data_IF_086935424167
#
_entry.id   IF_086935424167
#
_cell.length_a   1.000
_cell.length_b   1.000
_cell.length_c   1.000
_cell.angle_alpha   90.00
_cell.angle_beta   90.00
_cell.angle_gamma   90.00
#
_symmetry.space_group_name_H-M   'P 1'
#
loop_
_entity.id
_entity.type
_entity.pdbx_description
1 polymer ?
#
# COMPACT_ATOMS: atom_id res chain seq x y z
N UNK A 1 5.85 10.98 21.15
CA UNK A 1 4.12 10.97 20.59
C UNK A 1 3.70 10.51 19.28
N UNK A 2 2.84 9.89 19.36
CA UNK A 2 2.63 9.45 18.05
C UNK A 2 1.96 10.29 16.93
N UNK A 3 2.69 10.51 16.20
CA UNK A 3 2.88 11.76 15.14
C UNK A 3 1.17 12.30 15.02
N UNK A 4 0.88 13.53 15.68
CA UNK A 4 -0.32 13.92 14.90
C UNK A 4 -1.10 13.56 13.65
N UNK A 5 -1.74 13.05 13.15
CA UNK A 5 -2.49 12.82 12.18
C UNK A 5 -3.42 13.81 11.21
N UNK A 6 -3.56 14.37 10.24
CA UNK A 6 -4.04 15.31 9.80
C UNK A 6 -5.82 15.44 10.70
N UNK A 7 -6.17 13.92 10.33
CA UNK A 7 -7.31 13.33 10.24
C UNK A 7 -7.52 13.01 12.22
N UNK A 8 -6.67 13.30 13.14
CA UNK A 8 -6.58 13.77 14.24
C UNK A 8 -7.12 11.63 15.14
N UNK A 9 -6.96 11.12 13.96
CA UNK A 9 -6.96 9.42 14.74
C UNK A 9 -5.33 9.18 14.63
N UNK A 10 -5.13 7.70 15.51
CA UNK A 10 -4.15 7.47 16.19
C UNK A 10 -3.25 6.86 14.47
N UNK A 11 -2.06 7.16 14.28
CA UNK A 11 -1.51 7.00 13.15
C UNK A 11 -1.30 5.45 13.19
N UNK A 12 -1.40 4.36 13.34
CA UNK A 12 -1.84 3.07 13.17
C UNK A 12 -2.76 2.84 12.49
N UNK A 13 -3.75 3.51 12.99
CA UNK A 13 -5.69 3.42 12.23
C UNK A 13 -5.13 4.09 10.83
N UNK A 14 -4.39 5.48 10.51
CA UNK A 14 -4.53 6.34 9.64
C UNK A 14 -3.53 5.09 8.40
N UNK A 15 -2.62 4.76 9.07
CA UNK A 15 -1.72 4.35 7.98
C UNK A 15 -2.07 2.38 7.51
N UNK A 16 -3.64 2.00 8.55
CA UNK A 16 -3.96 0.69 7.77
C UNK A 16 -5.07 1.08 6.88
N UNK A 17 -5.59 2.49 6.77
CA UNK A 17 -6.25 2.55 5.88
C UNK A 17 -5.78 3.05 4.80
N UNK A 18 -4.52 2.71 4.13
CA UNK A 18 -3.57 2.80 3.47
C UNK A 18 -4.01 1.84 2.01
N UNK A 19 -4.44 0.87 2.55
CA UNK A 19 -4.69 -0.59 1.67
C UNK A 19 -5.71 -0.83 1.51
N UNK A 20 -6.76 -0.99 1.81
CA UNK A 20 -8.52 -1.17 1.62
C UNK A 20 -8.51 -0.76 0.01
N UNK A 21 -8.44 0.33 -0.28
CA UNK A 21 -8.30 1.05 -1.97
C UNK A 21 -7.17 0.83 -2.79
N UNK A 22 -6.31 -0.09 -2.01
CA UNK A 22 -5.08 -0.29 -3.16
C UNK A 22 -4.61 0.94 -3.01
N UNK A 23 -3.80 1.57 -4.41
CA UNK A 23 -3.07 2.39 -4.64
C UNK A 23 -3.51 3.57 -4.55
N UNK A 24 -5.27 3.78 -4.48
CA UNK A 24 -5.96 4.82 -4.48
C UNK A 24 -5.88 5.82 -3.02
N UNK A 25 -5.97 4.37 -1.75
CA UNK A 25 -5.75 5.13 -0.87
C UNK A 25 -4.64 5.15 -0.49
N UNK A 26 -3.75 4.76 -0.83
CA UNK A 26 -2.20 4.96 -0.80
C UNK A 26 -2.01 6.69 -0.55
N UNK A 27 -2.49 6.60 -2.31
CA UNK A 27 -2.11 8.38 -2.72
C UNK A 27 -2.98 9.27 -2.30
N UNK A 28 -3.85 8.88 -1.66
CA UNK A 28 -4.85 9.85 -0.80
C UNK A 28 -4.23 10.11 -0.03
N UNK A 29 -3.81 9.34 0.92
CA UNK A 29 -2.96 9.62 1.95
C UNK A 29 -1.88 10.36 1.94
N UNK A 30 -1.19 10.18 0.91
CA UNK A 30 0.33 10.62 0.74
C UNK A 30 0.19 12.13 0.36
N UNK A 31 -1.13 12.75 0.12
CA UNK A 31 -1.39 13.76 -0.15
C UNK A 31 -2.05 14.53 0.94
N UNK A 32 -2.67 14.02 2.15
CA UNK A 32 -3.46 14.57 3.07
C UNK A 32 -2.73 14.29 4.15
N UNK A 33 -1.76 13.28 4.75
CA UNK A 33 -0.54 13.26 5.74
C UNK A 33 0.77 13.44 5.02
N UNK A 34 0.55 14.97 5.36
CA UNK A 34 1.91 15.47 4.72
C UNK A 34 3.72 15.45 5.74
N UNK A 35 2.98 15.41 7.02
CA UNK A 35 4.04 15.20 8.26
C UNK A 35 4.08 13.74 9.16
N UNK A 36 2.72 12.90 9.18
CA UNK A 36 3.39 11.63 9.43
C UNK A 36 4.25 11.02 9.17
N UNK A 37 5.18 10.75 9.10
CA UNK A 37 6.53 9.41 8.31
C UNK A 37 5.59 8.32 8.44
N UNK A 38 4.85 7.80 9.40
CA UNK A 38 4.57 6.27 9.85
C UNK A 38 3.43 6.14 8.91
N UNK A 39 2.48 7.12 8.68
CA UNK A 39 1.22 6.88 7.52
C UNK A 39 1.86 7.03 6.38
N UNK A 40 3.13 8.33 6.16
CA UNK A 40 3.54 8.34 4.46
C UNK A 40 4.61 7.06 3.91
N UNK A 41 4.91 6.39 5.21
CA UNK A 41 6.42 4.71 4.86
C UNK A 41 4.48 4.07 4.28
N UNK A 42 3.26 3.90 4.68
CA UNK A 42 2.55 2.62 4.25
C UNK A 42 1.44 3.37 3.35
N UNK A 43 1.43 4.73 3.41
CA UNK A 43 1.02 4.86 1.83
C UNK A 43 1.37 5.08 0.53
N UNK A 44 2.91 5.15 1.12
CA UNK A 44 3.76 4.93 -0.21
C UNK A 44 3.79 3.21 -0.46
N UNK A 45 4.54 2.73 0.35
CA UNK A 45 4.13 1.22 0.28
C UNK A 45 2.81 0.50 -0.69
N UNK A 46 1.81 1.19 -0.04
CA UNK A 46 0.53 0.89 -0.77
C UNK A 46 0.14 1.41 -2.00
N UNK A 47 1.18 2.32 -2.89
CA UNK A 47 1.11 2.85 -4.43
C UNK A 47 1.84 1.92 -4.66
N UNK A 48 3.21 1.82 -4.17
CA UNK A 48 3.89 0.73 -4.86
C UNK A 48 3.93 -0.33 -5.26
N UNK A 49 3.19 -0.97 -4.35
CA UNK A 49 2.74 -2.25 -4.43
C UNK A 49 1.70 -2.19 -5.23
N UNK A 50 0.27 -1.87 -5.03
CA UNK A 50 -0.72 -2.29 -5.98
C UNK A 50 -0.90 -1.27 -7.24
N UNK A 51 -0.35 0.03 -7.53
CA UNK A 51 -0.57 0.81 -9.01
C UNK A 51 0.04 -0.28 -9.88
N UNK A 52 1.32 -0.83 -9.76
CA UNK A 52 2.08 -1.76 -10.40
C UNK A 52 1.42 -3.27 -10.94
N UNK A 53 0.70 -3.48 -9.93
CA UNK A 53 0.20 -4.80 -9.72
C UNK A 53 -1.12 -4.98 -10.31
N UNK A 54 -2.08 -3.79 -10.49
CA UNK A 54 -3.16 -3.22 -11.34
C UNK A 54 -2.83 -3.11 -12.72
N UNK A 55 -1.55 -2.31 -13.08
CA UNK A 55 -1.32 -2.16 -14.54
C UNK A 55 -0.97 -3.75 -15.33
N UNK A 56 -0.16 -4.84 -14.33
CA UNK A 56 0.19 -5.86 -15.13
C UNK A 56 -1.12 -6.46 -15.20
N UNK A 57 -2.35 -6.67 -13.88
CA UNK A 57 -3.00 -7.20 -14.46
C UNK A 57 -4.05 -6.74 -15.43
N UNK A 58 -4.01 -5.97 -16.03
CA UNK A 58 -4.95 -5.18 -16.74
C UNK A 58 -4.25 -5.31 -18.15
N UNK A 59 -2.58 -5.19 -18.33
CA UNK A 59 -1.75 -5.43 -19.56
C UNK A 59 -2.27 -6.73 -19.89
N UNK A 60 -2.37 -8.22 -18.97
CA UNK A 60 -2.20 -9.12 -19.66
C UNK A 60 -3.69 -9.69 -19.68
N UNK A 61 -4.71 -9.10 -19.41
CA UNK A 61 -6.18 -9.08 -19.22
C UNK A 61 -6.56 -8.71 -20.89
N UNK A 62 -5.73 -8.23 -21.55
CA UNK A 62 -5.55 -8.05 -23.74
C UNK A 62 -5.62 -9.53 -24.09
N UNK A 63 -5.29 -9.92 -23.28
CA UNK A 63 -4.36 -11.23 -24.01
C UNK A 63 -5.81 -12.64 -23.63
N UNK A 64 -6.59 -13.18 -24.73
CA UNK A 64 -7.46 -13.73 -24.53
C UNK A 64 -7.01 -15.18 -24.17
N UNK A 65 -7.92 -15.98 -23.73
CA UNK A 65 -7.46 -17.38 -23.02
C UNK A 65 -6.31 -17.14 -21.71
N UNK A 66 -5.10 -17.47 -22.29
CA UNK A 66 -3.98 -17.03 -21.64
C UNK A 66 -3.45 -15.98 -20.46
N UNK A 67 -3.99 -15.11 -21.06
CA UNK A 67 -3.71 -13.65 -20.17
C UNK A 67 -4.63 -13.58 -19.08
N UNK A 68 -5.88 -14.04 -19.52
CA UNK A 68 -7.44 -14.32 -18.28
C UNK A 68 -7.02 -15.85 -17.48
N UNK A 69 -6.24 -16.58 -17.56
CA UNK A 69 -5.96 -17.57 -16.67
C UNK A 69 -5.05 -17.03 -16.24
N UNK A 70 -4.01 -15.85 -16.24
CA UNK A 70 -2.83 -15.29 -15.24
C UNK A 70 -3.63 -14.60 -14.45
N UNK A 71 -4.45 -13.79 -15.33
CA UNK A 71 -4.98 -12.45 -14.32
C UNK A 71 -6.10 -13.32 -13.07
N UNK A 72 -6.72 -14.24 -13.04
CA UNK A 72 -7.28 -14.96 -12.54
C UNK A 72 -6.49 -15.28 -11.25
N UNK A 73 -5.47 -15.91 -11.79
CA UNK A 73 -4.42 -17.20 -10.68
C UNK A 73 -3.62 -15.79 -10.13
N UNK A 74 -3.40 -14.54 -10.12
CA UNK A 74 -2.58 -13.57 -9.35
C UNK A 74 -3.56 -12.30 -8.95
N UNK A 75 -4.91 -12.72 -9.08
CA UNK A 75 -6.13 -12.20 -8.54
C UNK A 75 -6.19 -12.32 -7.38
N UNK A 76 -6.48 -14.01 -7.12
CA UNK A 76 -6.87 -14.15 -5.84
C UNK A 76 -5.27 -13.57 -4.60
N UNK A 77 -4.34 -14.15 -4.71
CA UNK A 77 -3.22 -13.50 -3.91
C UNK A 77 -3.60 -12.00 -3.78
N UNK A 78 -4.02 -10.88 -4.61
CA UNK A 78 -4.29 -9.68 -4.10
C UNK A 78 -5.18 -9.34 -3.02
N UNK A 79 -6.31 -10.35 -2.54
CA UNK A 79 -6.55 -10.06 -1.03
C UNK A 79 -5.20 -9.72 -0.23
N UNK A 80 -4.62 -11.41 -0.39
CA UNK A 80 -3.22 -11.08 0.67
C UNK A 80 -2.58 -9.94 1.00
N UNK A 81 -2.42 -9.09 -0.61
CA UNK A 81 -1.33 -7.91 -0.55
C UNK A 81 -2.21 -6.99 0.07
N UNK A 82 -3.13 -7.10 0.67
CA UNK A 82 -4.06 -5.76 1.56
C UNK A 82 -4.29 -6.49 2.57
N UNK A 83 -4.81 -7.68 3.24
CA UNK A 83 -4.80 -7.92 4.24
C UNK A 83 -3.18 -7.70 5.25
N UNK A 84 -2.44 -8.28 5.16
CA UNK A 84 -1.16 -8.91 5.50
C UNK A 84 -0.55 -7.68 6.03
N UNK A 85 -0.26 -6.60 4.98
CA UNK A 85 0.39 -5.19 5.73
C UNK A 85 -0.44 -4.01 6.30
N UNK A 86 -1.92 -4.25 6.07
CA UNK A 86 -2.92 -3.72 6.46
C UNK A 86 -3.21 -3.98 8.23
N UNK A 87 -2.94 -5.18 8.75
CA UNK A 87 -3.34 -6.18 10.01
C UNK A 87 -1.52 -5.59 10.84
N UNK A 88 -0.68 -5.28 9.83
CA UNK A 88 0.87 -4.64 10.24
C UNK A 88 0.91 -3.26 10.95
N UNK A 89 0.30 -2.58 10.16
CA UNK A 89 -0.01 -0.76 9.77
C UNK A 89 -0.38 -0.73 11.37
N UNK A 90 -1.78 -1.15 11.39
CA UNK A 90 -2.54 -1.35 12.39
C UNK A 90 -2.03 -1.86 13.37
N UNK A 91 -1.05 -2.66 13.72
CA UNK A 91 -0.24 -2.75 14.57
C UNK A 91 0.77 -2.06 14.92
N UNK A 92 0.71 -0.96 14.22
CA UNK A 92 2.09 -0.05 14.29
C UNK A 92 3.23 -0.84 14.19
N UNK A 93 3.30 -1.64 13.22
CA UNK A 93 4.31 -2.54 12.85
C UNK A 93 4.90 -1.47 11.26
N UNK A 94 6.48 -0.65 11.21
CA UNK A 94 7.20 -0.69 9.83
C UNK A 94 7.34 -1.60 8.91
N UNK A 95 6.76 -2.85 8.76
CA UNK A 95 6.97 -3.95 8.19
C UNK A 95 6.61 -3.84 6.91
N UNK A 96 8.35 -4.04 6.22
CA UNK A 96 8.58 -3.87 4.96
C UNK A 96 8.44 -5.44 4.19
N UNK A 97 7.46 -4.77 3.03
CA UNK A 97 7.83 -5.84 1.36
C UNK A 97 9.11 -5.53 1.62
N UNK A 98 9.61 -6.88 0.74
CA UNK A 98 11.06 -7.11 0.34
C UNK A 98 10.89 -5.77 -1.41
N UNK A 99 12.17 -5.20 -1.04
CA UNK A 99 12.32 -4.22 -2.25
C UNK A 99 11.40 -2.97 -2.08
N UNK A 100 9.90 -3.46 -2.32
CA UNK A 100 9.32 -1.88 -2.24
C UNK A 100 8.96 -1.25 -0.52
N UNK A 101 9.06 -2.21 0.31
CA UNK A 101 9.31 -1.55 1.29
C UNK A 101 10.46 -0.76 2.17
N UNK A 102 11.19 -1.27 1.35
CA UNK A 102 12.89 -0.52 1.44
C UNK A 102 12.68 0.92 0.79
N UNK A 103 11.83 1.15 -0.36
CA UNK A 103 11.86 2.15 -0.94
C UNK A 103 10.98 3.04 -0.18
N UNK A 104 9.70 2.62 0.29
CA UNK A 104 8.64 3.35 1.01
C UNK A 104 9.25 3.71 1.79
N UNK A 105 10.37 2.71 2.44
CA UNK A 105 10.75 3.52 3.87
C UNK A 105 11.36 4.57 3.84
N UNK A 106 12.46 4.68 2.69
CA UNK A 106 13.71 6.09 2.69
C UNK A 106 12.75 7.03 2.15
N UNK A 107 11.68 7.26 1.07
CA UNK A 107 10.82 7.53 0.90
C UNK A 107 10.41 8.75 2.54
N UNK A 108 9.82 8.02 3.13
CA UNK A 108 9.43 8.56 4.10
C UNK A 108 10.46 9.03 5.43
N UNK A 109 10.96 8.53 5.70
CA UNK A 109 12.33 7.98 6.73
C UNK A 109 13.67 8.37 6.20
N UNK A 110 14.22 8.50 5.15
CA UNK A 110 15.10 8.94 4.51
C UNK A 110 15.91 10.19 4.54
N UNK A 111 17.32 10.89 4.51
CA UNK A 111 17.15 11.97 4.65
C UNK A 111 17.30 12.63 3.76
#
# INVERSE_FOLDING_TARGET
MPYKTFLGLPENVVAALCYPVGWLSGLFFLLLERKNKFVRFHAMQSVLLFLPYVLFIFLVAWIPTIGWAIADGVGMPGMLLIVIPMYMAFRGSKFKIPIIGKIAYNFAYGE
#
